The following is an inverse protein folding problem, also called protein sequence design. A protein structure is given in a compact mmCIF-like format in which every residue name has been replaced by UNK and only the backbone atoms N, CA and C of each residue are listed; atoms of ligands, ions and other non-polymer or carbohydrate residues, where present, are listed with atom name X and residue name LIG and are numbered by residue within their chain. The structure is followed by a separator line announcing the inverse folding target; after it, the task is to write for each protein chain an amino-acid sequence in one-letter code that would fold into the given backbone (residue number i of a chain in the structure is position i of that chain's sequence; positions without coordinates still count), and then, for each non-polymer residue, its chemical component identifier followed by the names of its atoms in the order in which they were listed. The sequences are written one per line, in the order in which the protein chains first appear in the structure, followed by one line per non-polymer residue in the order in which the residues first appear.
data_IF_259064135981
#
_entry.id   IF_259064135981
#
_cell.length_a   1.000
_cell.length_b   1.000
_cell.length_c   1.000
_cell.angle_alpha   90.00
_cell.angle_beta   90.00
_cell.angle_gamma   90.00
#
_symmetry.space_group_name_H-M   'P 1'
#
loop_
_entity.id
_entity.type
_entity.pdbx_description
1 polymer ?
#
# COMPACT_ATOMS: atom_id res chain seq x y z
N UNK A 1 -31.21 47.37 10.28
CA UNK A 1 -31.02 46.51 10.87
C UNK A 1 -29.65 45.74 11.00
N UNK A 2 -28.31 45.69 9.90
CA UNK A 2 -27.57 44.30 9.90
C UNK A 2 -26.79 44.44 11.35
N UNK A 3 -27.13 43.08 11.64
CA UNK A 3 -26.51 42.22 12.76
C UNK A 3 -25.18 42.67 12.49
N UNK A 4 -24.68 43.24 13.33
CA UNK A 4 -23.00 43.29 13.10
C UNK A 4 -22.59 42.03 13.15
N UNK A 5 -21.62 41.15 12.60
CA UNK A 5 -21.17 40.04 12.78
C UNK A 5 -19.56 39.97 13.26
N UNK A 6 -20.21 40.11 14.78
CA UNK A 6 -18.93 40.09 15.59
C UNK A 6 -18.11 38.72 15.67
N UNK A 7 -16.62 39.08 15.26
CA UNK A 7 -15.63 37.24 14.96
C UNK A 7 -15.45 37.08 16.59
N UNK A 8 -16.08 35.79 16.74
CA UNK A 8 -15.18 34.69 18.31
C UNK A 8 -14.18 35.13 18.19
N UNK A 9 -13.75 35.75 19.83
CA UNK A 9 -12.28 36.25 20.14
C UNK A 9 -10.93 35.00 19.34
N UNK A 10 -11.38 33.94 20.01
CA UNK A 10 -10.42 32.71 19.72
C UNK A 10 -10.06 32.43 18.30
N UNK A 11 -10.84 32.34 17.55
CA UNK A 11 -11.01 32.32 16.15
C UNK A 11 -10.11 33.39 15.19
N UNK A 12 -10.14 34.85 15.80
CA UNK A 12 -9.66 36.04 15.26
C UNK A 12 -7.84 35.72 15.72
N UNK A 13 -7.76 35.53 17.20
CA UNK A 13 -6.51 35.15 17.21
C UNK A 13 -6.13 34.20 16.76
N UNK A 14 -6.41 33.42 16.41
CA UNK A 14 -5.61 31.86 15.66
C UNK A 14 -5.20 32.98 14.03
N UNK A 15 -6.42 33.52 13.49
CA UNK A 15 -6.08 33.68 12.52
C UNK A 15 -4.86 34.70 12.37
N UNK A 16 -4.91 35.81 13.38
CA UNK A 16 -2.99 37.05 13.66
C UNK A 16 -2.18 35.94 14.35
N UNK A 17 -2.26 34.95 14.44
CA UNK A 17 -1.28 34.01 14.78
C UNK A 17 -0.47 33.53 13.45
N UNK A 18 -1.72 33.16 12.36
CA UNK A 18 -1.18 32.68 11.02
C UNK A 18 -0.25 33.45 10.69
N UNK A 19 -1.11 34.73 10.61
CA UNK A 19 -0.91 36.24 9.75
C UNK A 19 0.79 36.20 10.09
N UNK A 20 0.86 36.38 11.33
CA UNK A 20 2.54 37.17 11.51
C UNK A 20 4.06 36.01 11.83
N UNK A 21 3.39 34.20 11.43
CA UNK A 21 4.00 33.57 10.92
C UNK A 21 4.76 33.25 9.58
N UNK A 22 3.97 33.88 9.03
CA UNK A 22 4.05 34.18 7.29
C UNK A 22 3.46 32.72 6.69
N UNK A 23 2.84 32.31 6.76
CA UNK A 23 1.65 30.81 6.86
C UNK A 23 0.46 31.39 5.79
N UNK A 24 1.39 30.98 4.48
CA UNK A 24 0.93 29.79 3.27
C UNK A 24 1.42 30.95 1.87
N UNK A 25 2.10 29.90 1.13
CA UNK A 25 2.65 30.42 -0.38
C UNK A 25 1.25 30.89 -1.05
N UNK A 26 0.53 32.32 -0.48
CA UNK A 26 -0.12 33.10 -1.35
C UNK A 26 -1.24 33.04 -1.05
N UNK A 27 -1.86 32.19 0.09
CA UNK A 27 -3.35 32.24 0.88
C UNK A 27 -3.44 33.79 1.49
N UNK A 28 -2.93 34.33 2.06
CA UNK A 28 -3.18 35.48 2.99
C UNK A 28 -3.97 36.57 2.21
N UNK A 29 -4.17 36.64 0.93
CA UNK A 29 -4.95 37.27 0.58
C UNK A 29 -6.70 37.59 0.70
N UNK A 30 -7.03 35.98 1.43
CA UNK A 30 -8.11 35.49 1.64
C UNK A 30 -8.40 35.70 3.15
N UNK A 31 -7.24 36.03 3.78
CA UNK A 31 -7.49 36.46 5.20
C UNK A 31 -7.45 38.35 5.31
N UNK A 32 -7.42 38.85 4.39
CA UNK A 32 -7.35 40.54 4.45
C UNK A 32 -8.60 40.71 3.64
N UNK A 33 -9.31 40.08 3.09
CA UNK A 33 -10.97 40.10 3.11
C UNK A 33 -11.41 40.68 4.09
N UNK A 34 -11.46 40.00 5.38
CA UNK A 34 -11.92 40.38 6.58
C UNK A 34 -12.05 41.74 6.87
N UNK A 35 -12.63 42.22 7.76
CA UNK A 35 -13.04 43.38 7.89
C UNK A 35 -12.97 43.63 9.35
N UNK A 36 -11.67 44.92 9.58
CA UNK A 36 -11.22 45.33 11.07
C UNK A 36 -12.49 45.60 12.49
N UNK A 37 -13.44 46.10 11.82
CA UNK A 37 -14.47 46.35 12.57
C UNK A 37 -15.43 44.79 13.09
N UNK A 38 -14.66 44.06 12.54
CA UNK A 38 -15.75 42.71 13.00
C UNK A 38 -14.94 42.27 14.16
N UNK A 39 -13.51 42.80 14.82
CA UNK A 39 -13.16 42.10 15.64
C UNK A 39 -13.67 42.68 17.51
N UNK A 40 -13.89 42.13 17.88
CA UNK A 40 -14.59 42.25 19.27
C UNK A 40 -13.50 43.26 20.18
N UNK A 41 -12.24 42.29 19.99
CA UNK A 41 -11.25 42.68 21.10
C UNK A 41 -10.35 44.02 20.73
N UNK A 42 -10.19 45.28 20.83
CA UNK A 42 -9.48 46.67 20.53
C UNK A 42 -8.21 45.86 20.03
N UNK A 43 -7.41 45.27 20.94
CA UNK A 43 -5.88 44.88 20.34
C UNK A 43 -5.55 43.75 19.17
N UNK A 44 -6.87 42.97 18.97
CA UNK A 44 -6.52 42.21 17.98
C UNK A 44 -7.39 42.43 16.60
N UNK A 45 -8.47 44.00 16.63
CA UNK A 45 -8.48 44.81 16.36
C UNK A 45 -7.42 45.59 15.11
N UNK A 46 -6.45 46.15 16.17
CA UNK A 46 -5.36 47.05 15.46
C UNK A 46 -4.13 46.21 15.25
N UNK A 47 -4.00 45.39 15.81
CA UNK A 47 -3.20 44.53 15.50
C UNK A 47 -3.25 43.68 13.56
N UNK A 48 -4.44 43.38 13.40
CA UNK A 48 -5.32 42.96 12.07
C UNK A 48 -5.08 44.14 11.01
N UNK A 49 -5.36 45.38 11.53
CA UNK A 49 -5.56 46.54 10.55
C UNK A 49 -4.20 46.60 10.27
N UNK A 50 -3.34 47.02 11.32
CA UNK A 50 -2.05 47.16 10.38
C UNK A 50 -1.16 46.27 9.69
N UNK A 51 -1.59 44.94 10.43
CA UNK A 51 -1.10 43.80 9.26
C UNK A 51 -1.36 43.75 7.88
N UNK A 52 -2.67 44.37 7.62
CA UNK A 52 -3.52 44.85 6.59
C UNK A 52 -2.89 45.79 5.69
N UNK A 53 -2.44 47.18 6.73
CA UNK A 53 -1.99 47.95 6.05
C UNK A 53 -0.66 47.43 5.38
N UNK A 54 0.28 46.66 6.50
CA UNK A 54 2.10 46.41 5.80
C UNK A 54 1.97 45.07 4.52
N UNK A 55 0.39 44.43 4.28
CA UNK A 55 0.63 43.29 3.32
C UNK A 55 0.07 44.39 1.72
N UNK A 56 -0.92 45.57 2.15
CA UNK A 56 -0.96 46.42 1.12
C UNK A 56 0.23 47.05 0.42
N UNK A 57 1.39 47.17 1.37
CA UNK A 57 2.50 47.54 0.60
C UNK A 57 3.98 46.75 0.61
N UNK A 58 3.45 45.56 0.11
CA UNK A 58 4.11 44.34 0.20
C UNK A 58 5.50 44.62 1.19
N UNK A 59 5.07 44.93 2.47
CA UNK A 59 5.90 44.62 3.74
C UNK A 59 5.81 43.39 4.80
N UNK A 60 7.22 43.08 5.05
CA UNK A 60 6.71 42.14 5.89
C UNK A 60 5.64 41.44 7.01
N UNK A 61 4.74 40.37 6.64
CA UNK A 61 3.97 40.30 8.45
C UNK A 61 4.68 40.08 9.83
N UNK A 62 5.71 40.14 9.79
CA UNK A 62 6.41 39.81 11.38
C UNK A 62 6.40 40.35 12.76
N UNK A 63 6.06 39.73 13.99
CA UNK A 63 5.95 40.41 15.03
C UNK A 63 6.60 41.98 14.98
N UNK A 64 7.95 41.76 14.78
CA UNK A 64 8.83 43.00 14.89
C UNK A 64 8.43 44.02 13.81
N UNK A 65 7.82 43.97 12.81
CA UNK A 65 7.37 45.08 11.76
C UNK A 65 5.93 45.28 12.34
N UNK A 66 5.53 44.69 12.82
CA UNK A 66 3.69 45.20 13.22
C UNK A 66 3.56 45.84 14.37
N UNK A 67 4.55 45.35 15.49
CA UNK A 67 5.52 45.94 16.76
C UNK A 67 5.85 47.60 16.64
N UNK A 68 6.84 47.65 15.15
CA UNK A 68 7.51 49.08 15.72
C UNK A 68 6.25 49.54 15.03
N UNK A 69 5.87 49.56 14.02
CA UNK A 69 4.19 50.37 13.44
C UNK A 69 3.29 50.38 14.82
N UNK A 70 2.63 49.70 15.17
CA UNK A 70 2.10 50.19 16.04
C UNK A 70 2.53 50.81 17.57
N UNK A 71 4.00 50.88 17.49
CA UNK A 71 4.47 51.13 18.65
C UNK A 71 4.53 52.81 18.24
N UNK A 72 4.64 53.34 17.15
CA UNK A 72 4.42 54.66 16.33
C UNK A 72 3.61 55.55 16.15
N UNK A 73 2.25 54.39 16.37
CA UNK A 73 0.96 55.01 16.59
C UNK A 73 0.46 55.03 17.48
N UNK A 74 0.41 54.14 18.20
CA UNK A 74 -0.02 53.96 19.56
C UNK A 74 1.01 54.45 20.81
N UNK A 75 1.98 55.58 20.24
CA UNK A 75 3.02 55.80 21.47
C UNK A 75 1.87 56.27 22.49
N UNK A 76 2.66 55.91 23.65
CA UNK A 76 1.85 56.10 25.07
C UNK A 76 0.37 56.18 25.24
N UNK A 77 -0.24 55.07 24.53
CA UNK A 77 -1.63 54.87 24.59
C UNK A 77 -1.19 53.45 25.81
N UNK A 78 -2.44 53.38 26.78
CA UNK A 78 -2.45 52.28 27.50
C UNK A 78 -2.95 50.89 26.87
N UNK A 79 -3.25 50.92 25.51
CA UNK A 79 -3.30 49.82 24.80
C UNK A 79 -1.75 49.26 24.27
N UNK A 80 -0.90 50.09 24.24
CA UNK A 80 0.33 49.26 23.62
C UNK A 80 0.99 48.40 24.36
N UNK A 81 0.63 47.95 25.50
CA UNK A 81 1.11 47.10 26.28
C UNK A 81 0.46 45.87 26.12
N UNK A 82 -1.02 45.43 26.09
CA UNK A 82 -1.55 44.04 25.69
C UNK A 82 -1.91 44.15 24.22
N UNK A 83 -0.99 44.95 23.80
CA UNK A 83 -0.57 44.43 22.16
C UNK A 83 0.24 43.47 21.75
N UNK A 84 1.57 44.91 22.77
CA UNK A 84 2.85 43.94 22.84
C UNK A 84 2.58 42.20 23.52
N UNK A 85 1.82 42.77 24.68
CA UNK A 85 2.06 40.68 25.59
C UNK A 85 1.46 40.08 24.36
N UNK A 86 0.44 39.88 23.41
CA UNK A 86 -0.16 39.32 22.51
C UNK A 86 0.87 38.71 21.24
N UNK A 87 0.88 40.11 20.98
CA UNK A 87 2.10 39.97 19.93
C UNK A 87 3.57 38.64 20.11
N UNK A 88 4.13 38.60 21.41
CA UNK A 88 4.83 37.84 21.99
C UNK A 88 4.61 36.43 21.72
N UNK A 89 3.06 36.43 22.50
CA UNK A 89 3.02 34.79 23.06
C UNK A 89 2.33 34.20 21.31
N UNK A 90 1.92 35.01 20.62
CA UNK A 90 1.49 34.38 19.49
C UNK A 90 2.70 33.83 18.29
N UNK A 91 3.84 34.89 18.73
CA UNK A 91 5.14 34.49 18.31
C UNK A 91 6.10 33.29 18.94
N UNK A 92 5.56 33.17 20.03
CA UNK A 92 5.83 31.56 21.05
C UNK A 92 5.12 30.56 20.53
N UNK A 93 3.61 30.74 19.74
CA UNK A 93 3.20 29.53 19.51
C UNK A 93 3.33 29.00 18.21
N UNK A 94 4.33 29.43 17.78
CA UNK A 94 4.47 28.99 16.04
C UNK A 94 4.47 27.93 15.14
N UNK A 95 4.34 26.14 16.02
CA UNK A 95 4.09 25.19 15.58
C UNK A 95 2.71 25.20 15.81
N UNK A 96 1.73 25.94 16.73
CA UNK A 96 0.39 25.40 16.18
C UNK A 96 -0.09 26.52 14.70
N UNK A 97 0.69 27.59 14.78
CA UNK A 97 -0.04 28.41 13.83
C UNK A 97 0.66 27.44 12.31
N UNK A 98 1.35 26.85 12.17
CA UNK A 98 1.73 26.18 11.12
C UNK A 98 0.47 25.18 10.64
N UNK A 99 0.36 24.43 12.23
CA UNK A 99 -0.65 22.99 12.38
C UNK A 99 -2.15 23.94 11.64
N UNK A 100 -2.32 24.95 12.33
CA UNK A 100 -3.43 26.24 11.58
C UNK A 100 -3.80 26.63 10.43
N UNK A 101 -2.32 27.10 9.88
CA UNK A 101 -2.66 27.62 8.51
C UNK A 101 -2.90 26.24 7.71
N UNK A 102 -2.74 25.03 8.09
CA UNK A 102 -3.49 23.86 6.70
C UNK A 102 -5.24 23.53 6.82
N UNK A 103 -5.49 24.35 7.39
CA UNK A 103 -7.09 24.57 7.75
C UNK A 103 -7.53 26.14 7.80
N UNK A 104 -6.92 27.26 7.13
CA UNK A 104 -7.22 28.23 7.19
C UNK A 104 -8.53 28.75 6.60
N UNK A 105 -9.00 28.36 5.52
CA UNK A 105 -9.77 28.51 4.95
C UNK A 105 -11.18 28.32 5.77
N UNK A 106 -11.53 27.23 6.49
CA UNK A 106 -12.42 26.86 7.12
C UNK A 106 -12.25 27.50 8.41
N UNK A 107 -10.74 28.10 9.08
CA UNK A 107 -11.30 29.53 10.08
C UNK A 107 -12.23 30.65 9.60
N UNK A 108 -12.01 31.11 8.24
CA UNK A 108 -11.94 31.93 7.54
C UNK A 108 -13.68 31.95 7.69
N UNK A 109 -14.32 31.10 6.95
CA UNK A 109 -15.94 30.41 6.26
C UNK A 109 -16.20 30.66 8.12
N UNK A 110 -15.75 30.24 9.50
CA UNK A 110 -16.53 30.29 10.52
C UNK A 110 -16.35 31.81 11.35
N UNK A 111 -15.28 32.57 11.13
CA UNK A 111 -15.71 33.82 10.93
C UNK A 111 -16.38 35.00 10.40
N UNK A 112 -16.96 34.50 9.42
CA UNK A 112 -17.62 35.13 8.52
C UNK A 112 -19.23 34.50 9.03
N UNK A 113 -19.45 33.84 10.05
CA UNK A 113 -20.83 32.56 10.31
C UNK A 113 -21.22 32.18 8.93
N UNK A 114 -20.43 31.77 8.44
CA UNK A 114 -20.56 30.71 7.11
C UNK A 114 -20.50 29.26 8.11
N UNK A 115 -21.73 28.25 7.81
CA UNK A 115 -21.69 27.04 8.37
C UNK A 115 -20.75 26.70 7.89
N UNK A 116 -19.79 25.34 8.48
CA UNK A 116 -19.41 24.37 7.97
C UNK A 116 -19.78 23.86 7.04
N UNK A 117 -19.22 23.56 6.03
CA UNK A 117 -19.89 23.00 4.42
C UNK A 117 -20.74 21.54 5.21
N UNK A 118 -22.07 22.40 5.05
CA UNK A 118 -22.92 21.63 5.15
C UNK A 118 -23.47 20.41 4.38
N UNK A 119 -22.55 19.67 3.47
CA UNK A 119 -22.12 18.38 3.11
C UNK A 119 -23.24 17.38 3.21
N UNK A 120 -24.67 17.23 2.65
CA UNK A 120 -25.28 16.01 2.87
C UNK A 120 -24.92 14.91 2.91
N UNK A 121 -23.87 14.02 3.96
CA UNK A 121 -23.53 12.94 3.66
C UNK A 121 -24.13 11.69 3.07
N UNK A 122 -25.68 11.96 2.73
CA UNK A 122 -26.43 10.70 2.56
C UNK A 122 -26.56 10.84 0.52
N UNK A 123 -26.09 12.01 0.47
CA UNK A 123 -25.60 11.88 -1.05
C UNK A 123 -24.46 11.06 -1.27
N UNK A 124 -23.58 10.74 -0.51
CA UNK A 124 -22.24 9.81 -1.05
C UNK A 124 -22.63 8.34 -0.84
N UNK A 125 -23.52 8.24 0.02
CA UNK A 125 -23.97 7.45 0.85
C UNK A 125 -24.42 6.14 -0.33
N UNK A 126 -23.92 4.79 -0.96
CA UNK A 126 -24.76 3.82 -1.26
C UNK A 126 -24.90 2.91 -0.59
N UNK A 127 -26.58 2.30 -1.32
CA UNK A 127 -26.69 0.88 -0.79
C UNK A 127 -26.62 0.04 -1.01
N UNK A 128 -26.33 -1.49 -0.35
CA UNK A 128 -25.57 -2.40 -1.37
C UNK A 128 -26.23 -2.55 -2.01
N UNK A 129 -27.81 -2.81 -2.66
CA UNK A 129 -27.99 -3.70 -3.60
C UNK A 129 -28.15 -2.84 -4.85
N UNK A 130 -27.87 -1.20 -4.48
CA UNK A 130 -27.39 -0.44 -5.83
C UNK A 130 -25.58 -0.77 -6.30
N UNK A 131 -24.94 -1.27 -5.44
CA UNK A 131 -23.31 -1.68 -5.21
C UNK A 131 -23.75 -3.14 -6.25
N UNK A 132 -24.30 -4.09 -5.88
CA UNK A 132 -24.58 -4.79 -6.43
C UNK A 132 -24.92 -5.07 -8.35
N UNK A 133 -25.43 -3.82 -8.34
CA UNK A 133 -25.75 -3.87 -9.53
C UNK A 133 -24.46 -3.16 -10.73
N UNK A 134 -23.30 -3.22 -9.75
CA UNK A 134 -22.23 -2.96 -10.60
C UNK A 134 -21.60 -3.81 -11.38
N UNK A 135 -21.18 -3.84 -12.31
CA UNK A 135 -20.59 -4.80 -13.23
C UNK A 135 -19.13 -4.80 -12.96
N UNK A 136 -18.50 -4.99 -11.69
CA UNK A 136 -17.28 -4.96 -11.15
C UNK A 136 -17.23 -6.15 -10.53
N UNK A 137 -16.26 -7.10 -11.06
CA UNK A 137 -15.15 -8.14 -10.76
C UNK A 137 -13.89 -8.41 -9.93
N UNK A 138 -13.71 -9.09 -9.12
CA UNK A 138 -12.43 -9.50 -8.94
C UNK A 138 -11.61 -10.14 -10.09
N UNK A 139 -10.55 -9.23 -10.80
CA UNK A 139 -10.02 -9.62 -11.51
C UNK A 139 -8.09 -9.98 -10.98
N UNK A 140 -7.50 -11.24 -11.77
CA UNK A 140 -6.52 -11.13 -11.54
C UNK A 140 -5.27 -10.95 -12.67
N UNK A 141 -4.59 -9.67 -12.58
CA UNK A 141 -3.69 -9.56 -13.66
C UNK A 141 -2.72 -10.42 -13.86
N UNK A 142 -2.49 -11.50 -12.92
CA UNK A 142 -1.61 -12.94 -12.81
C UNK A 142 -2.65 -13.65 -12.39
N UNK A 143 -3.22 -15.04 -13.04
CA UNK A 143 -4.22 -15.32 -12.37
C UNK A 143 -3.68 -15.94 -10.92
N UNK A 144 -4.55 -16.34 -9.95
CA UNK A 144 -4.66 -16.61 -8.66
C UNK A 144 -3.11 -15.84 -7.73
N UNK A 145 -2.60 -15.46 -8.59
CA UNK A 145 -1.24 -14.30 -7.87
C UNK A 145 -1.35 -12.76 -7.63
N UNK A 146 -1.63 -11.88 -8.62
CA UNK A 146 -1.74 -10.69 -8.52
C UNK A 146 -3.28 -10.37 -8.98
N UNK A 147 -3.65 -9.72 -7.88
CA UNK A 147 -5.27 -9.57 -8.06
C UNK A 147 -5.33 -7.51 -8.09
N UNK A 148 -6.00 -7.42 -9.03
CA UNK A 148 -6.09 -5.81 -9.85
C UNK A 148 -6.97 -5.28 -8.31
N UNK A 149 -6.37 -3.73 -8.34
CA UNK A 149 -6.60 -3.04 -7.43
C UNK A 149 -6.37 -2.98 -6.28
N UNK A 150 -5.33 -3.97 -6.27
CA UNK A 150 -5.04 -4.55 -4.52
C UNK A 150 -3.92 -4.08 -4.92
N UNK A 151 -3.05 -4.13 -2.93
CA UNK A 151 -1.81 -3.67 -2.54
C UNK A 151 -1.17 -5.60 -2.22
N UNK A 152 -0.59 -6.00 -3.30
CA UNK A 152 0.39 -7.03 -3.73
C UNK A 152 2.14 -7.20 -2.67
N UNK A 153 1.43 -7.47 -1.17
CA UNK A 153 2.53 -7.43 -0.77
C UNK A 153 3.57 -8.97 -0.87
N UNK A 154 4.61 -8.98 -1.67
CA UNK A 154 5.29 -10.05 -1.96
C UNK A 154 6.64 -9.78 -1.26
N UNK A 155 7.14 -10.73 -0.06
CA UNK A 155 7.63 -11.06 1.21
C UNK A 155 8.77 -12.26 0.54
N UNK A 156 10.30 -11.52 1.00
CA UNK A 156 10.69 -13.31 0.89
C UNK A 156 12.61 -12.47 1.56
N UNK A 157 13.34 -13.15 1.99
CA UNK A 157 14.58 -13.34 2.74
C UNK A 157 15.76 -12.54 1.32
N UNK A 158 16.46 -11.97 2.21
CA UNK A 158 17.53 -11.48 0.51
C UNK A 158 18.11 -12.46 0.20
N UNK A 159 18.62 -12.31 -0.87
CA UNK A 159 19.18 -13.19 -1.63
C UNK A 159 18.20 -14.72 -2.75
N UNK A 160 17.03 -14.17 -2.09
CA UNK A 160 16.13 -14.94 -2.65
C UNK A 160 15.30 -15.00 -3.84
N UNK A 161 15.98 -14.01 -4.49
CA UNK A 161 15.21 -14.01 -5.67
C UNK A 161 14.12 -12.52 -6.14
N UNK A 162 13.36 -12.05 -5.28
CA UNK A 162 12.00 -11.05 -5.25
C UNK A 162 12.85 -10.50 -6.83
N UNK A 163 13.86 -9.77 -6.67
CA UNK A 163 13.89 -8.90 -8.13
C UNK A 163 13.88 -9.68 -9.59
N UNK A 164 14.77 -10.84 -9.27
CA UNK A 164 14.03 -11.21 -10.82
C UNK A 164 12.72 -11.91 -10.94
N UNK A 165 12.27 -13.12 -9.71
CA UNK A 165 10.65 -13.39 -10.02
C UNK A 165 9.73 -11.80 -10.61
N UNK A 166 9.87 -10.60 -9.57
CA UNK A 166 8.76 -9.55 -9.91
C UNK A 166 9.53 -9.29 -11.16
N UNK A 167 10.55 -8.95 -11.60
CA UNK A 167 10.33 -8.80 -13.14
C UNK A 167 9.92 -9.88 -14.38
N UNK A 168 10.09 -11.20 -13.75
CA UNK A 168 9.80 -12.30 -14.87
C UNK A 168 7.73 -11.84 -14.80
N UNK A 169 7.68 -11.22 -13.64
CA UNK A 169 6.32 -11.18 -13.43
C UNK A 169 5.65 -10.15 -14.37
N UNK A 170 6.42 -8.84 -14.35
CA UNK A 170 6.24 -7.55 -14.75
C UNK A 170 6.27 -7.66 -16.76
N UNK A 171 7.46 -8.51 -17.47
CA UNK A 171 7.37 -9.17 -18.85
C UNK A 171 6.23 -9.94 -19.02
N UNK A 172 5.59 -11.21 -18.45
CA UNK A 172 4.60 -11.75 -18.41
C UNK A 172 3.18 -10.51 -18.03
N UNK A 173 3.35 -10.09 -17.45
CA UNK A 173 1.89 -9.38 -17.73
C UNK A 173 2.12 -8.28 -19.06
N UNK A 174 3.02 -7.39 -18.88
CA UNK A 174 3.18 -7.00 -20.20
C UNK A 174 2.96 -7.29 -22.01
N UNK A 175 3.64 -8.50 -22.02
CA UNK A 175 3.28 -9.27 -22.91
C UNK A 175 2.18 -10.24 -23.05
N UNK A 176 1.25 -10.43 -22.00
CA UNK A 176 0.17 -11.34 -22.01
C UNK A 176 0.62 -12.88 -22.37
N UNK A 177 1.53 -13.54 -21.53
CA UNK A 177 2.04 -14.26 -21.83
C UNK A 177 1.85 -15.22 -20.57
N UNK A 178 1.79 -16.55 -20.27
CA UNK A 178 1.64 -17.66 -19.21
C UNK A 178 2.71 -16.69 -18.33
N UNK A 179 2.53 -16.92 -16.90
CA UNK A 179 3.38 -16.77 -16.12
C UNK A 179 3.65 -17.89 -15.29
N UNK A 180 4.51 -18.84 -15.19
CA UNK A 180 4.26 -20.30 -14.62
C UNK A 180 3.15 -20.82 -14.78
N UNK A 181 2.96 -21.05 -15.72
CA UNK A 181 1.38 -21.69 -16.69
C UNK A 181 0.32 -21.38 -16.33
N UNK A 182 0.36 -19.73 -15.33
CA UNK A 182 -1.03 -19.06 -14.96
C UNK A 182 -1.33 -18.11 -16.27
N UNK A 183 -2.18 -17.83 -16.61
CA UNK A 183 -2.75 -17.03 -17.46
C UNK A 183 -2.25 -15.49 -16.79
N UNK A 184 -2.40 -14.06 -17.83
CA UNK A 184 -2.04 -13.66 -17.37
C UNK A 184 -3.01 -12.56 -18.39
N UNK A 185 -3.46 -11.27 -17.98
CA UNK A 185 -4.26 -10.00 -18.44
C UNK A 185 -3.09 -8.94 -18.95
N UNK A 186 -3.21 -7.97 -19.85
CA UNK A 186 -2.56 -7.45 -20.23
C UNK A 186 -2.74 -5.95 -19.86
N UNK A 187 -1.60 -5.39 -18.77
CA UNK A 187 -1.58 -3.61 -18.46
C UNK A 187 -0.05 -3.49 -18.84
N UNK A 188 0.31 -2.12 -18.74
CA UNK A 188 1.17 -1.38 -18.89
C UNK A 188 1.54 -1.57 -17.26
N UNK A 189 3.11 -1.97 -17.18
CA UNK A 189 3.90 -2.16 -16.03
C UNK A 189 4.91 -1.02 -15.40
N UNK A 190 5.17 -0.44 -14.39
CA UNK A 190 5.89 0.48 -14.13
C UNK A 190 6.93 0.11 -13.01
N UNK A 191 8.24 -0.02 -12.75
CA UNK A 191 8.82 -0.94 -12.20
C UNK A 191 9.79 -0.25 -11.44
N UNK A 192 9.73 0.61 -9.92
CA UNK A 192 10.00 1.87 -9.71
C UNK A 192 11.39 1.08 -9.00
N UNK A 193 12.35 1.56 -9.18
CA UNK A 193 13.46 0.70 -8.26
C UNK A 193 14.65 1.91 -7.96
N UNK A 194 14.31 1.45 -6.29
CA UNK A 194 15.47 2.05 -5.38
C UNK A 194 16.37 1.15 -5.09
N UNK A 195 16.98 0.07 -5.65
CA UNK A 195 18.10 -0.65 -4.52
C UNK A 195 19.05 -0.73 -5.68
N UNK A 196 18.70 -1.30 -6.81
CA UNK A 196 19.61 -1.74 -7.52
C UNK A 196 20.44 -0.42 -8.57
N UNK A 197 21.90 -1.15 -9.01
CA UNK A 197 22.53 -0.27 -9.49
C UNK A 197 21.94 -0.35 -10.95
N UNK A 198 21.93 0.99 -11.94
CA UNK A 198 21.72 0.73 -13.79
C UNK A 198 22.38 0.00 -14.12
N UNK A 199 23.74 -0.74 -13.81
CA UNK A 199 24.14 -1.67 -14.97
C UNK A 199 23.54 -3.11 -14.48
N UNK A 200 23.61 -3.37 -13.35
CA UNK A 200 22.79 -4.83 -12.76
C UNK A 200 20.87 -4.95 -13.19
N UNK A 201 20.34 -3.75 -13.27
CA UNK A 201 19.29 -3.51 -13.87
C UNK A 201 19.38 -4.07 -14.98
N UNK A 202 19.78 -3.42 -15.81
CA UNK A 202 20.13 -3.48 -17.19
C UNK A 202 20.54 -4.94 -17.89
N UNK A 203 21.55 -5.47 -16.80
CA UNK A 203 21.73 -6.88 -17.17
C UNK A 203 20.47 -8.26 -16.80
N UNK A 204 19.68 -7.59 -15.69
CA UNK A 204 18.58 -8.54 -15.39
C UNK A 204 17.44 -8.20 -17.03
N UNK A 205 17.12 -7.22 -17.03
CA UNK A 205 16.18 -6.95 -17.97
C UNK A 205 16.40 -7.87 -19.81
N UNK A 206 17.84 -7.24 -20.14
CA UNK A 206 18.40 -8.21 -20.77
C UNK A 206 18.09 -9.73 -20.75
N UNK A 207 18.26 -10.43 -19.70
CA UNK A 207 18.44 -11.54 -19.31
C UNK A 207 16.96 -12.38 -19.39
N UNK A 208 15.92 -11.18 -18.98
CA UNK A 208 14.33 -11.66 -18.56
C UNK A 208 13.79 -11.26 -19.82
N UNK A 209 13.94 -10.28 -20.94
CA UNK A 209 13.56 -9.73 -22.34
C UNK A 209 12.21 -8.54 -21.39
N UNK A 210 12.83 -7.65 -20.05
CA UNK A 210 11.30 -6.98 -19.59
C UNK A 210 11.58 -5.79 -20.72
N UNK A 211 11.89 -5.87 -22.10
CA UNK A 211 12.24 -4.29 -22.37
C UNK A 211 11.04 -3.56 -22.54
N UNK A 212 9.67 -4.43 -22.44
CA UNK A 212 8.42 -3.36 -22.90
C UNK A 212 8.06 -3.13 -21.53
N UNK A 213 8.37 -2.95 -20.19
CA UNK A 213 8.24 -2.63 -18.95
C UNK A 213 8.86 -0.86 -19.02
N UNK A 214 8.09 -0.08 -18.27
CA UNK A 214 8.81 1.45 -18.17
C UNK A 214 9.36 1.60 -16.72
N UNK A 215 10.73 1.50 -16.58
CA UNK A 215 11.50 1.74 -15.41
C UNK A 215 12.12 2.99 -14.60
N UNK A 216 11.05 3.38 -13.49
CA UNK A 216 11.53 4.67 -13.03
C UNK A 216 12.42 4.26 -11.76
N UNK A 217 14.31 4.26 -12.41
CA UNK A 217 15.38 4.51 -11.58
C UNK A 217 15.97 5.42 -11.12
N UNK A 218 16.20 5.18 -10.04
CA UNK A 218 17.34 6.11 -9.12
C UNK A 218 17.82 7.31 -9.89
N UNK A 219 18.93 6.44 -11.18
CA UNK A 219 19.76 7.22 -11.89
C UNK A 219 18.66 8.62 -13.07
N UNK A 220 17.69 8.41 -12.66
CA UNK A 220 17.06 9.23 -13.48
C UNK A 220 16.94 10.81 -13.46
N UNK A 221 16.51 11.72 -14.61
CA UNK A 221 16.64 13.15 -14.11
C UNK A 221 15.78 13.70 -12.80
N UNK A 222 14.63 13.20 -12.95
CA UNK A 222 13.65 13.43 -12.02
C UNK A 222 13.70 11.86 -11.61
N UNK A 223 13.59 11.97 -10.33
CA UNK A 223 14.27 10.15 -9.45
C UNK A 223 12.62 10.32 -8.81
N UNK A 224 12.54 8.59 -8.60
CA UNK A 224 11.19 8.88 -7.83
C UNK A 224 11.38 9.20 -6.44
N UNK A 225 10.43 9.65 -6.30
CA UNK A 225 9.78 10.50 -4.97
C UNK A 225 10.24 9.04 -3.81
N UNK A 226 10.47 8.87 -2.79
CA UNK A 226 10.31 8.40 -1.42
C UNK A 226 8.68 8.47 -1.11
N UNK A 227 8.11 7.68 -0.75
CA UNK A 227 6.53 7.01 -0.27
C UNK A 227 6.48 8.07 0.92
N UNK A 228 7.58 8.50 1.86
CA UNK A 228 7.68 9.60 2.87
C UNK A 228 7.64 10.99 2.64
N UNK A 229 8.20 10.97 1.53
CA UNK A 229 8.10 12.80 1.21
C UNK A 229 6.75 13.63 0.83
N UNK A 230 6.71 14.43 0.82
CA UNK A 230 5.50 15.32 0.40
C UNK A 230 5.28 15.33 -1.41
N UNK A 231 6.57 14.77 -2.02
CA UNK A 231 5.97 14.66 -3.43
C UNK A 231 5.35 13.03 -3.97
N UNK A 232 4.93 12.25 -3.15
CA UNK A 232 4.72 10.57 -3.35
C UNK A 232 3.60 11.15 -3.81
N UNK A 233 2.48 11.86 -4.19
CA UNK A 233 1.59 11.76 -5.00
C UNK A 233 1.80 12.35 -6.45
N UNK A 234 3.01 12.19 -6.77
CA UNK A 234 3.43 11.98 -8.10
C UNK A 234 3.15 10.26 -8.85
N UNK A 235 2.98 9.58 -7.83
CA UNK A 235 2.58 8.13 -8.81
C UNK A 235 1.17 8.01 -9.12
N UNK A 236 0.69 8.89 -8.30
CA UNK A 236 -0.58 8.86 -8.89
C UNK A 236 -1.08 10.14 -10.67
N UNK A 237 0.25 9.94 -10.86
CA UNK A 237 0.11 10.69 -12.51
C UNK A 237 0.88 9.38 -13.05
N UNK A 238 0.84 8.47 -13.47
CA UNK A 238 1.74 7.31 -13.49
C UNK A 238 0.77 6.65 -14.56
N UNK A 239 0.79 6.12 -15.73
CA UNK A 239 -0.15 5.36 -16.52
C UNK A 239 -1.15 5.14 -16.11
N UNK A 240 -3.06 5.23 -16.19
CA UNK A 240 -3.72 4.72 -15.53
C UNK A 240 -4.01 3.25 -15.72
N UNK A 241 -4.42 2.49 -14.83
CA UNK A 241 -4.13 1.31 -14.65
C UNK A 241 -3.13 0.54 -14.75
N UNK A 242 -2.08 1.08 -14.41
CA UNK A 242 -1.14 0.33 -14.71
C UNK A 242 -0.61 -0.65 -13.54
N UNK A 243 0.13 -2.04 -13.50
CA UNK A 243 0.92 -2.35 -12.24
C UNK A 243 1.79 -1.48 -11.91
N UNK A 244 1.98 -1.24 -10.94
CA UNK A 244 3.32 -0.29 -10.14
C UNK A 244 3.94 -1.51 -9.05
N UNK A 245 5.12 -1.70 -9.93
CA UNK A 245 5.88 -2.26 -8.94
C UNK A 245 6.92 -1.85 -8.04
N UNK A 246 6.97 -2.02 -6.78
CA UNK A 246 8.20 -1.09 -5.74
C UNK A 246 9.40 -1.91 -5.57
N UNK A 247 10.47 -1.88 -5.80
CA UNK A 247 11.99 -2.34 -5.61
C UNK A 247 12.61 -1.69 -4.95
N UNK A 248 12.89 -1.81 -3.73
CA UNK A 248 11.71 -2.53 -2.48
C UNK A 248 10.94 -1.25 -1.31
N UNK A 249 10.35 -1.28 -0.75
CA UNK A 249 9.79 -1.00 0.36
C UNK A 249 10.92 -0.57 1.18
N UNK A 250 11.76 -0.92 1.79
CA UNK A 250 12.68 -0.54 2.58
C UNK A 250 13.36 0.71 1.87
N UNK A 251 13.75 0.64 0.84
CA UNK A 251 14.11 1.68 0.08
C UNK A 251 13.38 2.82 -0.44
N UNK A 252 12.25 2.62 -0.38
CA UNK A 252 10.99 3.10 -1.11
C UNK A 252 10.85 4.87 0.47
N UNK A 253 11.60 4.54 1.16
CA UNK A 253 10.97 5.29 2.57
C UNK A 253 12.50 5.79 3.13
N UNK A 254 12.30 6.61 4.47
CA UNK A 254 13.41 6.70 5.08
C UNK A 254 13.39 6.56 6.25
N UNK A 255 11.59 6.36 6.79
CA UNK A 255 11.06 6.40 8.46
C UNK A 255 11.54 4.53 8.61
N UNK A 256 11.47 4.56 10.35
CA UNK A 256 11.67 3.50 11.11
C UNK A 256 10.55 2.92 10.12
N UNK A 257 11.22 1.35 9.73
CA UNK A 257 10.18 0.04 9.74
C UNK A 257 9.65 -0.54 11.09
N UNK A 258 10.42 0.02 12.02
CA UNK A 258 9.66 -0.94 13.04
C UNK A 258 8.56 -0.29 13.99
N UNK A 259 8.11 1.21 13.12
CA UNK A 259 7.24 2.33 14.08
C UNK A 259 5.72 2.07 13.10
N UNK A 260 5.17 1.22 13.79
CA UNK A 260 3.40 0.96 13.21
C UNK A 260 2.92 2.70 12.52
N UNK A 261 3.09 3.70 13.64
CA UNK A 261 2.58 4.69 13.36
C UNK A 261 3.41 5.31 11.75
N UNK A 262 4.34 5.58 11.61
CA UNK A 262 5.10 5.39 10.05
C UNK A 262 4.92 4.74 9.64
N UNK A 263 4.61 2.93 9.79
CA UNK A 263 4.66 2.19 8.36
C UNK A 263 2.77 2.82 7.80
N UNK A 264 1.99 2.98 8.85
CA UNK A 264 0.95 3.06 8.76
C UNK A 264 0.42 4.42 7.78
N UNK A 265 1.69 5.30 7.48
CA UNK A 265 1.73 6.28 6.64
C UNK A 265 1.94 5.83 5.49
N UNK A 266 2.88 5.16 5.37
CA UNK A 266 3.31 4.58 3.95
C UNK A 266 2.19 4.05 3.40
N UNK A 267 1.58 2.78 4.61
CA UNK A 267 0.88 2.76 3.39
C UNK A 267 -0.42 2.48 3.08
N UNK A 268 -1.01 3.86 3.93
CA UNK A 268 -2.48 4.78 3.82
C UNK A 268 -2.02 5.16 2.19
N UNK A 269 -0.44 6.05 1.98
CA UNK A 269 -0.23 6.73 0.77
C UNK A 269 -0.01 6.03 -0.31
N UNK A 270 0.35 4.47 -0.29
CA UNK A 270 -0.08 3.40 -0.99
C UNK A 270 -1.74 2.95 -1.19
N UNK A 271 -2.65 3.03 -0.23
CA UNK A 271 -4.02 2.45 -0.64
C UNK A 271 -4.81 3.66 -1.57
N UNK A 272 -4.12 5.00 -1.28
CA UNK A 272 -4.77 6.29 -1.79
C UNK A 272 -3.80 6.47 -3.33
N UNK A 273 -2.72 5.57 -3.71
CA UNK A 273 -2.52 5.48 -5.18
C UNK A 273 -3.26 4.23 -5.91
N UNK A 274 -3.29 3.48 -5.08
CA UNK A 274 -4.22 1.88 -5.14
C UNK A 274 -5.78 2.55 -5.49
N UNK A 275 -6.50 3.11 -4.65
CA UNK A 275 -7.94 3.71 -5.18
C UNK A 275 -8.22 4.43 -6.22
N UNK A 276 -7.29 5.22 -6.82
CA UNK A 276 -7.30 6.01 -8.04
C UNK A 276 -7.27 4.47 -9.39
N UNK A 277 -7.01 3.21 -9.54
CA UNK A 277 -6.91 2.57 -10.14
C UNK A 277 -5.96 1.85 -10.39
N UNK A 278 -4.76 1.65 -9.52
CA UNK A 278 -3.37 1.35 -9.94
C UNK A 278 -3.57 -0.17 -8.99
N UNK A 279 -2.64 -1.18 -9.36
CA UNK A 279 -2.26 -2.05 -9.27
C UNK A 279 -0.92 -2.08 -8.41
N UNK A 280 -0.82 -2.80 -6.96
CA UNK A 280 0.06 -2.09 -6.57
C UNK A 280 0.92 -3.90 -5.79
N UNK A 281 2.26 -3.75 -6.62
CA UNK A 281 3.01 -5.09 -6.10
C UNK A 281 4.34 -4.55 -5.18
N UNK A 282 4.55 -4.61 -4.10
CA UNK A 282 5.05 -4.30 -2.95
C UNK A 282 6.46 -5.39 -2.85
N UNK A 283 7.47 -5.10 -3.09
CA UNK A 283 8.81 -6.15 -2.46
C UNK A 283 9.33 -5.62 -1.00
N UNK A 284 9.13 -6.88 -0.27
CA UNK A 284 9.58 -6.44 1.25
C UNK A 284 10.43 -7.50 1.38
N UNK A 285 11.70 -7.51 2.94
CA UNK A 285 12.09 -8.18 3.11
C UNK A 285 11.56 -9.35 4.27
N UNK A 286 11.71 -10.25 4.27
CA UNK A 286 11.51 -11.15 5.69
C UNK A 286 12.92 -11.05 6.29
N UNK A 287 12.62 -10.77 8.05
CA UNK A 287 13.84 -11.49 9.06
C UNK A 287 14.37 -13.08 8.54
N UNK A 288 15.62 -12.62 9.36
CA UNK A 288 16.79 -14.04 8.46
C UNK A 288 16.34 -14.70 9.25
N UNK A 289 15.99 -14.73 10.49
CA UNK A 289 15.15 -16.26 11.52
C UNK A 289 13.78 -16.91 11.17
N UNK A 290 13.20 -16.37 10.30
CA UNK A 290 11.99 -17.36 9.66
C UNK A 290 11.10 -16.27 8.58
N UNK A 291 11.39 -17.56 7.86
CA UNK A 291 10.97 -16.86 6.23
C UNK A 291 9.29 -16.20 6.41
N UNK A 292 8.33 -17.28 7.54
CA UNK A 292 7.14 -16.82 8.23
C UNK A 292 6.62 -15.72 9.09
N UNK A 293 7.83 -15.15 9.62
CA UNK A 293 7.64 -13.41 10.63
C UNK A 293 8.42 -12.91 9.71
N UNK A 294 7.13 -11.60 9.84
CA UNK A 294 7.08 -10.44 8.83
C UNK A 294 8.44 -9.75 9.83
N UNK A 295 8.91 -8.74 8.42
CA UNK A 295 10.46 -7.69 9.72
C UNK A 295 9.60 -6.84 9.03
N UNK A 296 10.01 -5.99 10.30
CA UNK A 296 8.92 -4.47 10.31
C UNK A 296 8.22 -4.37 11.31
N UNK A 297 7.14 -3.69 10.94
CA UNK A 297 5.71 -2.93 11.62
C UNK A 297 4.71 -4.36 10.81
N UNK A 298 3.89 -4.67 11.92
CA UNK A 298 2.59 -5.72 11.65
C UNK A 298 1.68 -4.68 10.68
N UNK A 299 1.90 -3.21 10.78
CA UNK A 299 1.16 -2.46 9.83
C UNK A 299 1.00 -2.76 8.26
N UNK A 300 2.26 -3.17 8.13
CA UNK A 300 2.74 -3.29 6.56
C UNK A 300 1.72 -4.59 6.08
N UNK A 301 1.81 -6.05 6.81
CA UNK A 301 0.93 -7.10 7.37
C UNK A 301 -0.62 -6.69 6.96
N UNK A 302 -0.92 -6.03 7.86
CA UNK A 302 -2.20 -5.56 8.12
C UNK A 302 -3.11 -4.50 7.49
N UNK A 303 -2.27 -3.79 6.68
CA UNK A 303 -2.81 -3.04 5.55
C UNK A 303 -2.66 -3.32 4.26
N UNK A 304 -1.82 -4.56 3.69
CA UNK A 304 -2.08 -5.17 2.56
C UNK A 304 -3.33 -5.99 2.12
N UNK A 305 -3.48 -5.95 0.96
CA UNK A 305 -4.93 -7.05 0.43
C UNK A 305 -4.37 -8.41 0.40
N UNK A 306 -3.22 -8.40 -0.24
CA UNK A 306 -2.80 -9.76 -0.54
C UNK A 306 -1.37 -10.17 0.09
N UNK A 307 -0.80 -11.29 0.01
CA UNK A 307 0.31 -11.46 0.78
C UNK A 307 0.78 -12.36 -0.12
N UNK A 308 2.27 -12.64 -0.49
CA UNK A 308 2.65 -13.42 -1.23
C UNK A 308 3.88 -13.93 -0.52
N UNK A 309 4.45 -15.06 -0.55
CA UNK A 309 6.20 -15.45 0.03
C UNK A 309 6.60 -16.15 -0.95
N UNK A 310 7.82 -16.05 -0.94
CA UNK A 310 9.05 -16.97 -1.52
C UNK A 310 9.73 -17.38 -0.74
N UNK A 311 10.09 -19.20 -0.23
CA UNK A 311 10.85 -19.77 0.71
C UNK A 311 11.06 -21.18 0.13
N UNK A 312 12.62 -21.32 0.82
CA UNK A 312 12.90 -23.00 0.03
C UNK A 312 12.26 -23.70 1.16
N UNK A 313 11.97 -24.92 0.75
CA UNK A 313 10.86 -25.81 1.00
C UNK A 313 11.86 -27.33 0.15
N UNK A 314 12.12 -28.72 1.08
CA UNK A 314 12.61 -30.03 1.22
C UNK A 314 12.09 -30.59 -0.49
N UNK A 315 12.20 -31.14 -1.39
CA UNK A 315 11.90 -31.77 -2.36
C UNK A 315 10.88 -33.09 -1.31
N UNK A 316 9.72 -33.39 -2.06
CA UNK A 316 9.27 -34.51 -1.00
C UNK A 316 8.35 -34.44 0.21
N UNK A 317 8.93 -33.86 1.64
CA UNK A 317 8.23 -33.45 2.05
C UNK A 317 7.82 -32.34 2.11
N UNK A 318 7.91 -31.05 1.76
CA UNK A 318 7.96 -29.38 1.35
C UNK A 318 7.65 -29.10 3.09
N UNK A 319 9.14 -29.38 3.91
CA UNK A 319 8.68 -28.56 5.44
C UNK A 319 9.86 -27.21 4.78
N UNK A 320 9.60 -26.48 5.33
CA UNK A 320 10.07 -25.11 4.91
C UNK A 320 11.34 -25.37 5.39
N UNK A 321 12.81 -24.73 4.83
CA UNK A 321 14.23 -25.23 5.18
C UNK A 321 14.39 -23.77 5.63
N UNK A 322 15.14 -24.14 7.14
CA UNK A 322 15.99 -22.69 7.55
C UNK A 322 17.25 -22.78 6.64
N UNK A 323 17.90 -21.68 6.86
CA UNK A 323 18.85 -21.67 5.72
C UNK A 323 20.67 -21.76 6.15
N UNK A 324 20.32 -22.64 7.82
CA UNK A 324 21.50 -23.05 7.94
C UNK A 324 21.35 -24.63 7.42
N UNK A 325 20.48 -25.33 6.47
CA UNK A 325 20.33 -26.84 5.74
C UNK A 325 21.32 -26.31 4.82
N UNK A 326 22.49 -27.79 5.02
CA UNK A 326 23.26 -27.73 4.13
C UNK A 326 22.73 -29.03 3.13
N UNK A 327 21.77 -28.53 2.37
CA UNK A 327 21.05 -29.45 1.46
C UNK A 327 22.25 -29.17 -0.04
N UNK A 328 22.31 -30.19 -0.97
CA UNK A 328 22.34 -29.57 -2.07
C UNK A 328 21.33 -28.92 -2.97
N UNK A 329 21.49 -28.18 -3.50
CA UNK A 329 20.46 -27.20 -4.49
C UNK A 329 19.69 -28.41 -5.33
N UNK A 330 20.12 -29.64 -5.89
CA UNK A 330 19.16 -30.75 -6.06
C UNK A 330 17.90 -31.15 -5.47
N UNK A 331 18.27 -30.39 -3.76
CA UNK A 331 17.46 -31.34 -2.90
C UNK A 331 15.92 -30.32 -2.30
N UNK A 332 16.05 -29.41 -3.00
CA UNK A 332 15.08 -28.31 -2.84
C UNK A 332 14.49 -27.65 -3.75
N UNK A 333 13.00 -26.64 -3.20
CA UNK A 333 12.50 -25.91 -4.90
C UNK A 333 12.06 -24.66 -3.53
N UNK A 334 11.58 -24.15 -4.00
CA UNK A 334 10.65 -22.76 -3.79
C UNK A 334 9.38 -22.74 -3.81
N UNK A 335 8.86 -22.62 -2.85
CA UNK A 335 6.93 -22.51 -2.52
C UNK A 335 7.38 -20.94 -3.31
N UNK A 336 6.17 -20.74 -4.03
CA UNK A 336 6.12 -19.27 -4.26
C UNK A 336 4.43 -19.04 -4.03
N UNK A 337 4.05 -18.26 -3.54
CA UNK A 337 2.20 -18.09 -3.32
C UNK A 337 2.06 -17.47 -2.11
N UNK A 338 0.23 -17.56 -1.60
CA UNK A 338 -0.14 -16.58 -0.38
C UNK A 338 0.54 -17.39 1.23
N UNK A 339 1.03 -16.32 1.29
CA UNK A 339 1.25 -16.75 3.04
C UNK A 339 0.54 -17.12 3.99
N UNK A 340 -0.26 -16.26 4.66
CA UNK A 340 -0.80 -15.92 5.88
C UNK A 340 -2.39 -15.28 5.80
N UNK A 341 -2.26 -14.52 4.42
CA UNK A 341 -3.47 -13.27 4.38
C UNK A 341 -3.63 -12.92 3.04
N UNK A 342 -4.58 -13.19 2.62
CA UNK A 342 -5.48 -12.56 1.54
C UNK A 342 -6.93 -12.77 1.90
N UNK A 343 -7.26 -11.52 0.85
CA UNK A 343 -8.90 -10.97 0.39
C UNK A 343 -9.59 -11.52 -0.47
N UNK A 344 -8.49 -12.47 -1.24
CA UNK A 344 -8.63 -13.39 -2.53
C UNK A 344 -8.69 -15.03 -2.05
N UNK A 345 -8.69 -15.88 -3.35
CA UNK A 345 -8.80 -17.44 -3.13
C UNK A 345 -6.98 -17.69 -2.68
N UNK A 346 -6.35 -18.45 -1.76
CA UNK A 346 -5.20 -19.10 -1.24
C UNK A 346 -4.85 -20.35 -2.79
N UNK A 347 -3.77 -19.24 -2.79
CA UNK A 347 -3.09 -20.33 -4.43
C UNK A 347 -1.65 -20.34 -3.63
N UNK A 348 -1.05 -21.69 -4.11
CA UNK A 348 0.73 -21.09 -4.33
C UNK A 348 0.89 -22.48 -4.96
N UNK A 349 2.00 -22.50 -5.52
CA UNK A 349 3.14 -22.77 -6.59
C UNK A 349 4.54 -23.15 -6.13
N UNK A 350 5.22 -24.12 -6.96
CA UNK A 350 6.27 -24.79 -6.79
C UNK A 350 7.30 -24.23 -7.99
N UNK A 351 8.47 -23.65 -7.65
CA UNK A 351 9.49 -23.44 -8.40
C UNK A 351 10.78 -23.69 -8.26
N UNK A 352 12.00 -23.66 -9.80
CA UNK A 352 13.34 -24.06 -9.75
C UNK A 352 13.75 -22.63 -10.10
N UNK A 353 15.23 -22.52 -9.34
CA UNK A 353 15.76 -21.53 -10.28
C UNK A 353 16.78 -21.97 -11.32
N UNK A 354 16.68 -21.75 -12.20
CA UNK A 354 17.44 -22.05 -13.42
C UNK A 354 18.73 -21.43 -13.37
N UNK A 355 19.80 -22.05 -12.56
CA UNK A 355 21.44 -21.63 -12.58
C UNK A 355 21.98 -20.91 -13.92
N UNK A 356 21.48 -21.76 -15.21
CA UNK A 356 22.05 -21.26 -16.26
C UNK A 356 21.22 -19.78 -16.75
N UNK A 357 20.44 -19.59 -16.72
CA UNK A 357 19.93 -18.72 -17.19
C UNK A 357 19.34 -17.88 -16.22
N UNK A 358 19.42 -17.83 -14.94
CA UNK A 358 19.48 -17.27 -13.69
C UNK A 358 18.16 -16.62 -13.80
N UNK A 359 17.42 -17.75 -14.17
CA UNK A 359 15.72 -17.65 -14.16
C UNK A 359 14.70 -18.13 -12.96
N UNK A 360 13.26 -18.15 -12.68
CA UNK A 360 12.92 -18.96 -12.45
C UNK A 360 11.93 -19.86 -13.57
N UNK A 361 11.72 -21.06 -13.20
CA UNK A 361 11.03 -22.23 -13.66
C UNK A 361 10.02 -22.92 -13.01
N UNK A 362 9.00 -23.30 -13.16
CA UNK A 362 8.21 -24.52 -12.93
C UNK A 362 8.69 -25.46 -12.06
N UNK A 363 8.13 -25.63 -11.11
CA UNK A 363 9.07 -27.07 -10.53
C UNK A 363 7.70 -27.93 -10.79
N UNK A 364 8.09 -29.34 -10.35
CA UNK A 364 7.27 -30.80 -10.83
C UNK A 364 6.30 -30.03 -9.11
N UNK A 365 5.28 -30.44 -9.05
CA UNK A 365 4.34 -30.04 -8.12
C UNK A 365 4.80 -31.53 -6.47
N UNK A 366 4.96 -30.71 -5.62
CA UNK A 366 5.29 -31.91 -4.63
C UNK A 366 4.27 -33.02 -4.46
N UNK A 367 2.91 -33.09 -4.66
CA UNK A 367 2.44 -33.72 -4.81
C UNK A 367 2.16 -34.82 -5.87
N UNK A 368 2.64 -34.23 -6.99
CA UNK A 368 2.70 -35.58 -8.05
C UNK A 368 2.96 -36.79 -8.11
N UNK A 369 3.92 -37.07 -7.11
CA UNK A 369 4.46 -38.68 -6.77
C UNK A 369 2.98 -39.18 -5.92
N UNK A 370 2.51 -38.95 -4.83
CA UNK A 370 1.49 -38.96 -4.08
C UNK A 370 0.57 -39.20 -4.86
N UNK A 371 -0.12 -38.45 -5.24
CA UNK A 371 -1.53 -38.34 -5.96
C UNK A 371 -1.17 -39.25 -7.88
N UNK A 372 -0.23 -39.76 -8.45
CA UNK A 372 0.29 -40.77 -9.06
C UNK A 372 0.41 -42.21 -8.12
N UNK A 373 0.64 -42.35 -7.17
CA UNK A 373 0.09 -43.63 -6.27
C UNK A 373 -0.70 -43.45 -5.90
N UNK A 374 -1.83 -42.24 -5.81
CA UNK A 374 -3.34 -42.40 -5.26
C UNK A 374 -4.59 -42.91 -6.67
N UNK A 375 -4.03 -42.31 -7.83
CA UNK A 375 -4.44 -42.62 -8.86
C UNK A 375 -3.98 -44.53 -9.10
N UNK A 376 -3.27 -44.89 -9.03
CA UNK A 376 -3.12 -46.31 -9.29
C UNK A 376 -3.66 -47.16 -8.18
N UNK A 377 -3.50 -46.76 -6.94
CA UNK A 377 -4.68 -46.98 -6.02
C UNK A 377 -6.27 -47.11 -6.80
N UNK A 378 -6.71 -46.24 -7.21
CA UNK A 378 -8.28 -46.24 -7.45
C UNK A 378 -8.13 -46.99 -8.71
N UNK A 379 -7.50 -47.59 -9.39
CA UNK A 379 -7.40 -48.11 -10.87
C UNK A 379 -7.88 -49.54 -10.21
N UNK A 380 -7.42 -49.88 -9.48
CA UNK A 380 -7.29 -51.33 -8.60
C UNK A 380 -8.70 -51.35 -7.78
N UNK A 381 -9.39 -50.30 -7.22
CA UNK A 381 -9.93 -50.15 -6.38
C UNK A 381 -11.71 -49.88 -6.60
N UNK A 382 -11.81 -49.31 -8.05
CA UNK A 382 -12.83 -48.23 -8.69
C UNK A 382 -13.41 -47.35 -8.13
N UNK A 383 -14.55 -47.24 -7.93
CA UNK A 383 -15.79 -46.26 -7.25
C UNK A 383 -15.22 -46.32 -5.74
N UNK A 384 -14.97 -45.11 -5.11
CA UNK A 384 -15.14 -45.49 -3.83
C UNK A 384 -14.94 -44.10 -3.00
N UNK A 385 -15.73 -44.34 -1.59
CA UNK A 385 -16.08 -42.90 -0.93
C UNK A 385 -14.98 -42.72 -0.24
N UNK A 386 -15.06 -41.52 0.29
CA UNK A 386 -13.97 -40.56 1.18
C UNK A 386 -13.48 -41.06 2.02
N UNK A 387 -13.66 -42.26 2.84
CA UNK A 387 -13.76 -42.96 3.93
C UNK A 387 -12.78 -43.91 3.29
N UNK A 388 -13.37 -44.64 2.92
CA UNK A 388 -12.60 -46.19 2.22
C UNK A 388 -11.05 -45.94 1.80
N UNK A 389 -11.02 -44.69 0.68
CA UNK A 389 -10.04 -43.92 -0.01
C UNK A 389 -9.27 -43.64 0.98
N UNK A 390 -9.48 -42.72 2.05
CA UNK A 390 -8.77 -42.58 3.26
C UNK A 390 -8.21 -43.95 4.01
N UNK A 391 -8.58 -44.76 4.24
CA UNK A 391 -8.37 -45.71 4.82
C UNK A 391 -6.90 -46.23 4.19
N UNK A 392 -8.01 -46.39 2.53
CA UNK A 392 -6.24 -47.40 1.53
C UNK A 392 -5.63 -46.80 1.62
N UNK A 393 -5.24 -45.01 1.33
CA UNK A 393 -3.88 -44.20 1.09
C UNK A 393 -2.97 -44.50 2.54
N UNK A 394 -4.24 -44.65 3.79
CA UNK A 394 -2.96 -44.79 5.11
C UNK A 394 -2.49 -45.98 5.06
N UNK A 395 -3.30 -47.27 4.65
CA UNK A 395 -2.61 -48.41 4.44
C UNK A 395 -1.25 -48.49 3.30
N UNK A 396 -1.25 -48.35 2.32
CA UNK A 396 -0.80 -48.58 1.45
C UNK A 396 0.43 -47.63 1.02
N UNK A 397 0.07 -46.16 1.23
CA UNK A 397 1.10 -45.09 1.21
C UNK A 397 1.81 -44.72 2.28
N UNK A 398 1.44 -45.07 3.67
CA UNK A 398 1.54 -44.90 5.07
C UNK A 398 1.49 -43.16 5.19
N UNK A 399 0.04 -42.38 4.74
CA UNK A 399 0.05 -41.20 5.15
C UNK A 399 -0.69 -41.15 6.05
N UNK A 400 -0.26 -40.66 7.63
CA UNK A 400 -1.21 -41.03 8.06
C UNK A 400 -1.93 -40.13 8.83
N UNK A 401 -2.10 -38.63 8.32
CA UNK A 401 -2.64 -37.73 8.72
C UNK A 401 -4.06 -37.70 7.36
N UNK A 402 -5.32 -37.79 7.97
CA UNK A 402 -6.70 -37.86 6.96
C UNK A 402 -6.69 -36.60 6.75
N UNK A 403 -6.37 -35.45 7.29
CA UNK A 403 -6.37 -33.72 6.03
C UNK A 403 -5.94 -33.61 5.05
N UNK A 404 -4.15 -34.11 5.32
CA UNK A 404 -3.16 -34.20 4.21
C UNK A 404 -4.15 -35.56 2.75
N UNK A 405 -4.39 -36.57 3.33
CA UNK A 405 -5.17 -37.21 2.18
C UNK A 405 -6.28 -36.63 1.75
N UNK A 406 -7.02 -35.89 2.72
CA UNK A 406 -8.11 -35.10 1.86
C UNK A 406 -7.53 -34.08 0.75
N UNK A 407 -6.65 -33.33 1.25
CA UNK A 407 -6.02 -32.37 0.62
C UNK A 407 -5.62 -33.10 -0.82
N UNK A 408 -4.91 -33.91 -0.82
CA UNK A 408 -4.60 -34.66 -1.86
C UNK A 408 -5.96 -34.98 -2.73
N UNK A 409 -6.67 -35.23 -2.33
CA UNK A 409 -7.87 -35.71 -3.27
C UNK A 409 -8.95 -34.89 -3.68
N UNK A 410 -8.51 -33.55 -2.94
CA UNK A 410 -9.40 -32.51 -3.45
C UNK A 410 -8.28 -31.81 -4.69
N UNK A 411 -6.71 -31.99 -4.27
CA UNK A 411 -6.27 -31.55 -5.79
C UNK A 411 -6.40 -32.40 -6.78
N UNK A 412 -6.28 -33.56 -7.09
CA UNK A 412 -6.34 -34.41 -7.87
C UNK A 412 -7.30 -34.57 -8.49
N UNK A 413 -9.05 -33.86 -8.01
CA UNK A 413 -10.07 -33.89 -8.52
C UNK A 413 -9.80 -32.83 -9.58
N UNK A 414 -10.34 -33.62 -10.90
CA UNK A 414 -10.77 -33.13 -12.79
C UNK A 414 -9.34 -33.12 -13.49
N UNK A 415 -8.21 -34.02 -12.71
CA UNK A 415 -7.18 -34.30 -13.31
C UNK A 415 -7.01 -35.66 -13.60
N UNK A 416 -7.16 -36.45 -12.26
CA UNK A 416 -6.53 -37.61 -11.63
C UNK A 416 -8.03 -38.56 -11.48
N UNK A 417 -9.02 -38.09 -10.93
CA UNK A 417 -9.94 -38.25 -10.83
C UNK A 417 -11.08 -37.57 -10.96
N UNK A 418 -12.77 -37.83 -10.90
CA UNK A 418 -13.92 -37.05 -10.77
C UNK A 418 -14.39 -37.26 -9.45
N UNK A 419 -15.70 -36.22 -9.22
CA UNK A 419 -16.35 -36.75 -7.66
C UNK A 419 -17.50 -36.59 -8.14
N UNK A 420 -18.27 -37.21 -7.25
CA UNK A 420 -19.57 -37.47 -7.70
C UNK A 420 -20.48 -37.04 -6.07
N UNK A 421 -21.80 -36.56 -5.66
CA UNK A 421 -22.11 -36.87 -4.29
C UNK A 421 -22.81 -38.31 -3.87
N UNK A 422 -22.95 -38.44 -2.77
CA UNK A 422 -23.86 -39.69 -3.19
C UNK A 422 -25.19 -39.75 -2.83
N UNK A 423 -25.20 -38.72 -2.40
CA UNK A 423 -27.07 -38.53 -1.71
C UNK A 423 -26.63 -37.95 -0.45
N UNK A 424 -26.25 -38.59 0.16
CA UNK A 424 -26.01 -38.34 1.94
C UNK A 424 -25.19 -37.19 1.71
N UNK A 425 -25.33 -36.43 3.33
CA UNK A 425 -24.51 -35.12 3.59
C UNK A 425 -23.42 -35.50 3.61
N UNK A 426 -22.68 -34.88 3.36
CA UNK A 426 -21.29 -34.48 3.04
C UNK A 426 -20.55 -36.22 2.44
N UNK A 427 -20.92 -36.49 1.99
CA UNK A 427 -20.61 -38.14 1.17
C UNK A 427 -20.39 -38.13 -0.27
N UNK A 428 -18.49 -37.74 -0.76
CA UNK A 428 -18.00 -38.01 -1.79
C UNK A 428 -18.11 -39.48 -2.22
N UNK A 429 -18.54 -39.47 -3.50
CA UNK A 429 -17.09 -40.74 -4.87
C UNK A 429 -16.40 -40.35 -4.98
N UNK A 430 -15.47 -41.20 -5.50
CA UNK A 430 -14.14 -40.66 -6.11
C UNK A 430 -13.96 -41.72 -6.97
N UNK A 431 -13.79 -41.18 -8.71
CA UNK A 431 -13.49 -41.99 -9.41
C UNK A 431 -12.61 -41.46 -10.61
N UNK A 432 -11.73 -42.93 -11.07
CA UNK A 432 -10.67 -42.41 -11.93
C UNK A 432 -11.08 -41.54 -13.56
N UNK A 433 -10.61 -40.65 -13.99
CA UNK A 433 -10.98 -40.33 -15.18
C UNK A 433 -9.60 -41.22 -16.27
#
# INVERSE_FOLDING_TARGET
MTTATNYKTDLAYDILKIVIHGGLNGELDSVFTLEPENFDRLALKEIFTEAKGLHSQGLPLTTATILHRLGQRLKGRPLLEPITELLLTMEDEREEAIFLAGHLENYIKRLKGEKPDTFDYTKVLQAGCELETLDIQVKAVVDRLIYEGAINLFSARGGMGKTILSLQIANAIIRKIPFLGLKTIQRQVVYVDFENSLPTLVDRIRRIGASNVLFWHSSNTVKPPRLDSPDWTQYKKLPKDSVIIFDTLRAAHNSDENSSKEMTLIMNRLKEIRDTGFTIILLHHTPKSNDRTYKGSSAIFDLSDHVLSLYKVKKGSFQELSDDSNLDDSDFCYRFGTQDKTRFEPFATYIEFDSLNKIFIPAQDPDTGSLESIRELLKDTGVVNQSQICKLVKAELGIKYIGKIVSLLKKGEGKYWSTSPTGLKNSMLYTLI
#
